data_IF_923479779783
#
_entry.id   IF_923479779783
#
_cell.length_a   1.000
_cell.length_b   1.000
_cell.length_c   1.000
_cell.angle_alpha   90.00
_cell.angle_beta   90.00
_cell.angle_gamma   90.00
#
_symmetry.space_group_name_H-M   'P 1'
#
loop_
_entity.id
_entity.type
_entity.pdbx_description
1 polymer ?
#
# COMPACT_ATOMS: atom_id res chain seq x y z
N UNK A 1 -32.03 7.31 28.04
CA UNK A 1 -31.03 7.55 27.05
C UNK A 1 -30.84 6.53 25.93
N UNK A 2 -31.10 7.43 24.36
CA UNK A 2 -30.91 7.03 23.46
C UNK A 2 -29.55 6.07 23.40
N UNK A 3 -29.34 5.30 22.98
CA UNK A 3 -27.51 4.70 22.88
C UNK A 3 -27.02 5.45 21.83
N UNK A 4 -26.08 5.80 21.61
CA UNK A 4 -25.15 6.24 20.67
C UNK A 4 -24.67 5.63 19.69
N UNK A 5 -24.92 5.47 18.37
CA UNK A 5 -24.25 4.74 17.77
C UNK A 5 -22.95 4.78 17.08
N UNK A 6 -22.06 3.27 17.37
CA UNK A 6 -20.68 3.46 17.46
C UNK A 6 -20.29 3.26 15.78
N UNK A 7 -19.64 4.51 14.99
CA UNK A 7 -19.28 4.39 13.94
C UNK A 7 -17.72 4.43 13.60
N UNK A 8 -17.47 3.25 12.68
CA UNK A 8 -15.73 3.33 12.43
C UNK A 8 -16.04 4.61 11.19
N UNK A 9 -15.02 5.32 11.70
CA UNK A 9 -14.78 6.52 10.90
C UNK A 9 -13.30 6.67 10.16
N UNK A 10 -13.31 6.29 8.91
CA UNK A 10 -11.64 6.39 8.39
C UNK A 10 -11.79 7.51 7.34
N UNK A 11 -10.77 7.80 6.75
CA UNK A 11 -9.85 8.25 5.66
C UNK A 11 -8.73 7.34 4.77
N UNK A 12 -8.55 8.00 3.46
CA UNK A 12 -7.07 7.17 3.21
C UNK A 12 -5.80 7.30 4.20
N UNK A 13 -5.53 8.40 5.00
CA UNK A 13 -4.53 8.38 5.92
C UNK A 13 -4.45 7.55 6.58
N UNK A 14 -5.88 8.05 7.49
CA UNK A 14 -6.07 6.27 8.69
C UNK A 14 -5.86 4.84 8.25
N UNK A 15 -6.35 4.48 6.84
CA UNK A 15 -5.94 3.48 6.21
C UNK A 15 -4.46 2.96 6.01
N UNK A 16 -3.65 4.17 5.23
CA UNK A 16 -2.52 3.66 5.26
C UNK A 16 -1.79 3.20 6.65
N UNK A 17 -2.11 3.94 7.57
CA UNK A 17 -1.42 4.08 8.83
C UNK A 17 -2.07 2.83 9.59
N UNK A 18 -3.08 2.12 9.46
CA UNK A 18 -3.74 1.09 10.38
C UNK A 18 -3.12 -0.54 9.93
N UNK A 19 -3.08 0.03 8.15
CA UNK A 19 -2.80 -1.06 7.45
C UNK A 19 -1.33 -1.66 7.81
N UNK A 20 -0.25 -0.36 7.65
CA UNK A 20 0.61 -0.53 8.18
C UNK A 20 1.01 -1.62 9.60
N UNK A 21 0.33 -0.69 11.20
CA UNK A 21 0.24 -1.56 11.88
C UNK A 21 -0.16 -3.07 12.05
N UNK A 22 -0.93 -3.29 11.14
CA UNK A 22 -1.69 -4.49 11.16
C UNK A 22 -0.90 -5.64 9.87
N UNK A 23 -0.02 -4.69 9.06
CA UNK A 23 1.00 -5.71 8.61
C UNK A 23 2.32 -5.86 10.02
N UNK A 24 2.68 -5.30 10.58
CA UNK A 24 3.41 -5.82 11.69
C UNK A 24 2.80 -6.54 12.63
N UNK A 25 1.26 -6.34 13.11
CA UNK A 25 0.94 -7.52 13.65
C UNK A 25 0.69 -9.19 13.08
N UNK A 26 0.76 -8.80 11.60
CA UNK A 26 0.19 -10.19 11.31
C UNK A 26 1.74 -10.70 10.94
N UNK A 27 2.85 -10.12 10.30
CA UNK A 27 4.07 -10.53 10.99
C UNK A 27 4.55 -10.80 11.91
N UNK A 28 4.21 -10.62 13.09
CA UNK A 28 4.43 -11.27 14.29
C UNK A 28 3.92 -12.04 14.88
N UNK A 29 2.63 -12.40 13.96
CA UNK A 29 1.90 -13.73 14.34
C UNK A 29 1.98 -14.61 13.16
N UNK A 30 2.79 -14.52 12.79
CA UNK A 30 3.52 -15.58 11.70
C UNK A 30 4.66 -16.67 12.42
N UNK A 31 5.21 -15.94 13.77
CA UNK A 31 6.13 -16.44 14.49
C UNK A 31 5.50 -18.16 15.29
N UNK A 32 3.93 -18.09 14.89
CA UNK A 32 3.26 -18.75 15.94
C UNK A 32 2.53 -19.79 15.53
N UNK A 33 1.44 -18.76 13.70
CA UNK A 33 0.86 -19.75 13.29
C UNK A 33 1.42 -19.28 11.54
N UNK A 34 1.64 -20.39 11.02
CA UNK A 34 2.45 -20.26 9.81
C UNK A 34 1.64 -19.67 8.88
N UNK A 35 0.15 -19.75 9.04
CA UNK A 35 -1.20 -19.49 8.33
C UNK A 35 -1.12 -17.98 8.02
N UNK A 36 -0.51 -17.48 9.26
CA UNK A 36 -0.60 -15.82 8.95
C UNK A 36 0.12 -15.33 8.31
N UNK A 37 1.19 -16.17 7.42
CA UNK A 37 1.57 -15.31 6.49
C UNK A 37 0.65 -15.01 5.24
N UNK A 38 -0.47 -15.70 5.08
CA UNK A 38 -1.45 -15.03 4.20
C UNK A 38 -2.05 -13.71 4.57
N UNK A 39 -2.35 -13.21 6.09
CA UNK A 39 -2.92 -11.89 6.42
C UNK A 39 -1.76 -10.95 6.34
N UNK A 40 -0.42 -12.20 7.21
CA UNK A 40 1.01 -10.47 6.35
C UNK A 40 0.99 -9.80 4.86
N UNK A 41 0.76 -10.78 4.06
CA UNK A 41 0.45 -10.51 2.26
C UNK A 41 -0.59 -9.65 2.01
N UNK A 42 -1.92 -10.18 2.75
CA UNK A 42 -3.00 -9.31 2.54
C UNK A 42 -2.76 -7.76 2.87
N UNK A 43 -2.40 -7.87 4.02
CA UNK A 43 -2.32 -6.28 4.90
C UNK A 43 -0.83 -5.54 4.12
N UNK A 44 0.13 -5.72 4.37
CA UNK A 44 1.38 -5.19 3.15
C UNK A 44 0.78 -5.00 2.01
N UNK A 45 -0.20 -5.75 1.12
CA UNK A 45 -0.30 -5.50 -0.31
C UNK A 45 -0.99 -3.76 0.41
N UNK A 46 -2.15 -4.10 0.93
CA UNK A 46 -3.67 -2.80 1.21
C UNK A 46 -2.28 -1.60 2.18
N UNK A 47 -1.38 -1.90 2.55
CA UNK A 47 -0.91 -1.00 3.14
C UNK A 47 -0.30 -0.77 1.97
N UNK A 48 0.83 -0.86 1.66
CA UNK A 48 1.60 -0.38 0.10
C UNK A 48 0.57 0.42 -1.11
N UNK A 49 -0.40 0.11 -1.35
CA UNK A 49 -1.58 0.39 -2.24
C UNK A 49 -1.89 2.11 -1.50
N UNK A 50 -2.02 1.72 0.26
CA UNK A 50 -3.02 2.93 0.62
C UNK A 50 -1.57 4.27 0.46
N UNK A 51 -0.36 3.36 0.79
CA UNK A 51 0.49 4.78 0.70
C UNK A 51 0.91 5.30 -0.80
N UNK A 52 0.82 4.47 -1.77
CA UNK A 52 0.80 4.86 -3.63
C UNK A 52 -0.10 6.05 -3.05
N UNK A 53 -1.57 5.25 -2.60
CA UNK A 53 -2.84 6.41 -2.95
C UNK A 53 -2.41 7.93 -2.75
N UNK A 54 -2.25 7.75 -1.15
CA UNK A 54 -1.30 8.99 -0.90
C UNK A 54 -0.66 9.98 -1.28
N UNK A 55 0.50 9.10 -1.90
CA UNK A 55 1.46 9.82 -2.62
C UNK A 55 0.94 10.09 -4.56
N UNK A 56 0.17 9.41 -4.63
CA UNK A 56 -0.85 9.83 -5.84
C UNK A 56 -1.88 10.72 -6.04
N UNK A 57 -2.57 10.96 -4.79
CA UNK A 57 -3.71 11.66 -4.91
C UNK A 57 -3.98 12.96 -5.23
N UNK A 58 -2.86 13.48 -5.16
CA UNK A 58 -2.85 15.15 -5.04
C UNK A 58 -4.15 15.87 -4.31
N UNK A 59 -4.38 16.84 -4.74
CA UNK A 59 -6.03 17.62 -4.52
C UNK A 59 -7.06 17.49 -4.81
N UNK A 60 -7.28 16.33 -6.08
CA UNK A 60 -8.09 16.16 -7.04
C UNK A 60 -8.30 14.75 -7.16
N UNK A 61 -7.34 13.67 -6.78
CA UNK A 61 -7.89 12.24 -6.96
C UNK A 61 -7.88 11.47 -8.30
N UNK A 62 -7.51 12.47 -8.69
CA UNK A 62 -7.47 11.84 -10.78
C UNK A 62 -6.59 10.89 -10.71
N UNK A 63 -5.58 11.27 -10.63
CA UNK A 63 -4.35 10.27 -11.20
C UNK A 63 -4.78 8.80 -10.49
N UNK A 64 -4.66 8.82 -9.01
CA UNK A 64 -5.37 7.45 -8.47
C UNK A 64 -6.55 6.78 -9.33
N UNK A 65 -7.52 7.08 -10.45
CA UNK A 65 -8.03 6.50 -10.86
C UNK A 65 -7.93 5.81 -11.98
N UNK A 66 -8.40 5.01 -12.56
CA UNK A 66 -8.40 4.48 -14.09
C UNK A 66 -8.19 5.85 -15.18
N UNK A 67 -7.61 5.43 -15.99
CA UNK A 67 -7.52 6.56 -17.15
C UNK A 67 -8.62 7.11 -17.38
N UNK A 68 -9.83 5.84 -18.20
CA UNK A 68 -11.05 6.65 -18.72
C UNK A 68 -12.09 6.98 -17.74
N UNK A 69 -12.07 6.53 -16.25
CA UNK A 69 -12.81 6.90 -15.05
C UNK A 69 -12.81 8.53 -14.46
N UNK A 70 -11.26 8.52 -14.47
CA UNK A 70 -10.46 10.26 -14.61
C UNK A 70 -11.35 10.96 -15.26
N UNK A 71 -11.42 10.96 -17.08
CA UNK A 71 -11.61 11.48 -18.30
C UNK A 71 -13.17 12.02 -17.78
N UNK A 72 -14.22 11.06 -17.54
CA UNK A 72 -15.64 10.74 -17.52
C UNK A 72 -15.68 12.14 -15.88
N UNK A 73 -15.12 11.34 -15.10
CA UNK A 73 -15.25 12.48 -13.91
C UNK A 73 -14.90 14.20 -14.02
N UNK A 74 -14.08 14.53 -14.82
CA UNK A 74 -13.68 15.45 -15.38
C UNK A 74 -14.66 16.79 -16.29
N UNK A 75 -15.20 15.65 -17.26
CA UNK A 75 -16.14 15.76 -18.21
C UNK A 75 -17.50 16.03 -17.40
N UNK A 76 -17.79 15.06 -16.30
CA UNK A 76 -19.31 15.59 -15.46
C UNK A 76 -18.36 16.89 -14.71
N UNK A 77 -17.82 17.16 -14.08
CA UNK A 77 -17.19 18.55 -13.35
C UNK A 77 -17.10 19.49 -14.07
N UNK A 78 -16.42 19.57 -15.40
CA UNK A 78 -17.15 20.62 -16.46
C UNK A 78 -18.55 20.93 -17.09
N UNK A 79 -19.21 19.57 -16.95
CA UNK A 79 -20.86 20.08 -17.35
C UNK A 79 -21.41 19.94 -16.79
N UNK A 80 -21.04 20.72 -15.55
CA UNK A 80 -22.23 20.37 -13.74
C UNK A 80 -22.66 19.14 -13.99
N UNK A 81 -22.54 17.86 -14.37
CA UNK A 81 -23.41 16.97 -14.57
C UNK A 81 -23.26 16.16 -13.26
N UNK A 82 -24.36 15.12 -13.07
CA UNK A 82 -24.03 14.19 -11.86
C UNK A 82 -23.00 13.60 -11.51
N UNK A 83 -21.94 13.46 -10.52
CA UNK A 83 -20.78 11.99 -10.56
C UNK A 83 -20.80 11.01 -10.76
N UNK A 84 -20.25 10.25 -11.46
CA UNK A 84 -20.23 9.11 -11.48
C UNK A 84 -19.42 8.45 -10.81
N UNK A 85 -19.78 6.91 -10.16
CA UNK A 85 -19.04 6.23 -9.19
C UNK A 85 -17.43 5.99 -10.06
N UNK A 86 -16.26 6.72 -9.61
CA UNK A 86 -15.30 6.38 -10.03
C UNK A 86 -14.57 5.09 -9.48
N UNK A 87 -13.40 4.74 -9.97
CA UNK A 87 -12.77 3.14 -9.25
C UNK A 87 -11.27 3.59 -9.58
N UNK A 88 -10.34 3.27 -7.99
CA UNK A 88 -9.24 3.12 -8.40
C UNK A 88 -8.57 2.48 -9.68
N UNK A 89 -7.92 3.10 -9.79
CA UNK A 89 -6.85 1.85 -10.44
C UNK A 89 -6.31 0.64 -10.10
N UNK A 90 -5.49 -0.21 -10.91
CA UNK A 90 -5.49 -1.25 -10.78
C UNK A 90 -4.33 -1.32 -9.82
N UNK A 91 -3.78 -2.00 -8.62
CA UNK A 91 -2.46 -2.13 -8.19
C UNK A 91 -0.96 -1.72 -8.71
N UNK A 92 -0.88 -2.28 -10.04
CA UNK A 92 0.51 -2.69 -10.48
C UNK A 92 0.45 -1.50 -11.81
N UNK A 93 -1.26 -0.69 -11.90
CA UNK A 93 -1.07 0.63 -12.40
C UNK A 93 -1.11 1.88 -11.41
N UNK A 94 -0.95 1.73 -10.19
CA UNK A 94 -0.67 2.49 -8.99
C UNK A 94 1.13 2.45 -8.81
N UNK A 95 1.41 1.60 -8.62
CA UNK A 95 3.08 1.13 -9.06
C UNK A 95 3.82 1.64 -9.83
N UNK A 96 3.02 1.78 -11.14
CA UNK A 96 3.70 2.46 -12.30
C UNK A 96 4.00 3.49 -12.49
N UNK A 97 2.51 4.06 -12.03
CA UNK A 97 2.31 5.75 -11.74
C UNK A 97 3.44 6.16 -10.74
N UNK A 98 3.46 5.69 -9.44
CA UNK A 98 4.65 6.00 -8.61
C UNK A 98 6.17 6.65 -9.40
N UNK A 99 6.37 5.69 -10.25
CA UNK A 99 7.54 5.33 -11.30
C UNK A 99 7.47 6.35 -12.47
N UNK A 100 6.00 7.05 -12.51
CA UNK A 100 6.01 8.35 -13.69
C UNK A 100 6.02 9.69 -13.34
N UNK A 101 6.17 10.61 -14.25
CA UNK A 101 5.47 12.09 -13.98
C UNK A 101 4.31 12.31 -13.16
N UNK A 102 3.51 11.64 -13.52
CA UNK A 102 2.17 11.73 -12.37
C UNK A 102 2.91 11.83 -11.09
N UNK A 103 3.62 11.55 -10.72
CA UNK A 103 4.28 12.00 -9.19
C UNK A 103 4.66 13.38 -9.01
N UNK A 104 4.59 13.89 -10.31
CA UNK A 104 5.80 15.30 -10.18
C UNK A 104 4.80 16.52 -10.44
N UNK A 105 3.86 16.52 -8.70
CA UNK A 105 2.55 17.76 -8.65
C UNK A 105 3.56 18.90 -7.70
N UNK A 106 4.31 18.63 -7.12
CA UNK A 106 4.79 19.82 -6.27
C UNK A 106 6.39 19.84 -6.69
N UNK A 107 6.84 21.22 -6.26
CA UNK A 107 8.42 21.28 -6.25
C UNK A 107 9.45 20.20 -6.26
N UNK A 108 9.08 19.59 -4.76
CA UNK A 108 9.82 18.80 -4.35
C UNK A 108 9.71 17.27 -4.17
N UNK A 109 8.83 17.25 -5.38
CA UNK A 109 8.33 15.48 -5.59
C UNK A 109 9.46 15.21 -6.38
N UNK A 110 9.37 13.99 -5.99
CA UNK A 110 10.32 12.84 -6.75
C UNK A 110 9.56 11.34 -6.90
N UNK A 111 9.98 10.96 -8.22
CA UNK A 111 9.63 9.41 -8.75
C UNK A 111 10.66 8.47 -8.10
N UNK A 112 9.78 7.09 -8.34
CA UNK A 112 10.01 6.39 -7.54
C UNK A 112 11.30 5.64 -8.68
N UNK A 113 12.49 4.89 -8.11
CA UNK A 113 13.31 4.56 -9.28
C UNK A 113 12.89 2.75 -8.98
N UNK A 114 12.37 1.99 -9.63
CA UNK A 114 12.53 0.56 -9.18
C UNK A 114 13.49 0.15 -9.81
N UNK A 115 14.10 -1.21 -9.16
CA UNK A 115 14.71 -2.27 -9.38
C UNK A 115 14.16 -3.46 -10.01
N UNK A 116 14.86 -3.85 -10.95
CA UNK A 116 14.11 -5.48 -11.40
C UNK A 116 14.06 -6.67 -10.57
N UNK A 117 14.57 -6.63 -9.13
CA UNK A 117 14.13 -7.27 -8.17
C UNK A 117 12.84 -6.59 -7.20
N UNK A 118 13.13 -5.36 -7.36
CA UNK A 118 11.62 -4.66 -6.62
C UNK A 118 10.52 -5.14 -7.62
N UNK A 119 10.34 -4.94 -9.04
CA UNK A 119 9.75 -4.75 -9.72
C UNK A 119 8.87 -6.67 -9.45
N UNK A 120 9.73 -7.49 -9.89
CA UNK A 120 8.96 -8.75 -9.69
C UNK A 120 8.64 -8.96 -7.94
N UNK A 121 9.17 -8.19 -6.98
CA UNK A 121 8.57 -8.61 -5.64
C UNK A 121 7.12 -8.05 -5.70
N UNK A 122 6.94 -7.09 -6.23
CA UNK A 122 5.61 -6.58 -6.27
C UNK A 122 4.38 -7.40 -7.15
N UNK A 123 5.05 -7.55 -8.55
CA UNK A 123 4.23 -8.59 -9.41
C UNK A 123 3.67 -9.79 -8.54
N UNK A 124 4.72 -10.54 -7.58
CA UNK A 124 4.51 -11.39 -6.93
C UNK A 124 3.47 -11.36 -6.25
N UNK A 125 3.92 -9.86 -5.07
CA UNK A 125 2.77 -9.30 -3.53
C UNK A 125 1.08 -9.66 -4.17
N UNK A 126 0.88 -9.24 -5.48
CA UNK A 126 -0.03 -9.02 -6.06
C UNK A 126 -0.83 -10.20 -6.64
N UNK A 127 0.02 -10.65 -6.89
CA UNK A 127 -0.90 -11.97 -7.19
C UNK A 127 -1.07 -13.39 -5.90
N UNK A 128 0.06 -13.29 -5.55
CA UNK A 128 -0.03 -13.79 -3.89
C UNK A 128 -1.82 -13.45 -3.14
N UNK A 129 -1.70 -11.90 -3.34
CA UNK A 129 -2.53 -11.25 -3.01
C UNK A 129 -4.75 -11.86 -3.47
N UNK A 130 -3.76 -11.71 -4.60
CA UNK A 130 -5.02 -12.00 -5.82
C UNK A 130 -5.46 -13.71 -5.66
N UNK A 131 -4.31 -14.28 -5.59
CA UNK A 131 -4.90 -16.21 -5.01
C UNK A 131 -5.31 -16.50 -3.72
N UNK A 132 -5.34 -15.71 -2.59
CA UNK A 132 -5.56 -15.50 -0.87
C UNK A 132 -7.36 -14.97 -1.29
N UNK A 133 -7.11 -13.45 -2.12
CA UNK A 133 -8.70 -13.46 -2.12
C UNK A 133 -10.00 -13.59 -3.17
N UNK A 134 -9.62 -13.74 -4.16
CA UNK A 134 -10.17 -13.96 -5.55
C UNK A 134 -9.57 -15.48 -5.95
N UNK A 135 -10.03 -16.37 -4.89
CA UNK A 135 -9.71 -18.01 -4.67
C UNK A 135 -10.45 -18.98 -5.95
N UNK A 136 -10.23 -19.28 -6.92
CA UNK A 136 -11.17 -20.40 -6.78
C UNK A 136 -10.57 -21.84 -5.89
N UNK A 137 -11.66 -22.92 -6.10
CA UNK A 137 -11.55 -23.64 -5.53
C UNK A 137 -10.05 -24.72 -5.67
N UNK A 138 -9.05 -24.52 -4.99
CA UNK A 138 -7.73 -25.15 -5.32
C UNK A 138 -7.12 -25.40 -3.99
N UNK A 139 -6.55 -26.56 -3.57
CA UNK A 139 -5.17 -26.35 -2.91
C UNK A 139 -4.06 -26.31 -3.42
N UNK A 140 -3.47 -25.60 -2.74
CA UNK A 140 -1.82 -24.75 -2.60
C UNK A 140 -0.86 -24.78 -1.59
N UNK A 141 0.30 -24.82 -1.96
CA UNK A 141 1.40 -24.65 -1.04
C UNK A 141 2.02 -23.32 -1.26
N UNK A 142 2.74 -22.70 -0.77
CA UNK A 142 3.80 -21.79 -0.42
C UNK A 142 5.00 -21.73 -0.09
N UNK A 143 5.95 -21.42 -0.84
CA UNK A 143 7.33 -21.29 -0.21
C UNK A 143 7.24 -19.92 0.58
N UNK A 144 7.41 -19.97 2.10
CA UNK A 144 7.83 -18.61 2.66
C UNK A 144 8.92 -18.25 2.87
N UNK A 145 10.01 -19.00 2.56
CA UNK A 145 11.29 -18.45 3.00
C UNK A 145 11.80 -16.99 2.59
N UNK A 146 11.06 -17.06 0.73
CA UNK A 146 11.04 -15.65 -0.06
C UNK A 146 10.22 -14.50 0.64
N UNK A 147 9.20 -14.35 1.47
CA UNK A 147 8.71 -13.70 1.79
C UNK A 147 9.69 -12.45 2.75
N UNK A 148 10.14 -12.88 3.97
CA UNK A 148 10.69 -11.46 4.34
C UNK A 148 11.45 -10.82 3.26
N UNK A 149 12.43 -11.56 2.29
CA UNK A 149 12.94 -10.26 1.42
C UNK A 149 11.85 -9.67 0.00
N UNK A 150 10.84 -10.28 0.30
CA UNK A 150 9.82 -9.43 -0.62
C UNK A 150 9.34 -8.22 0.35
N UNK A 151 9.12 -8.78 1.67
CA UNK A 151 8.32 -7.64 2.81
C UNK A 151 9.37 -6.28 2.76
N UNK A 152 10.63 -6.65 2.41
CA UNK A 152 11.95 -5.68 2.19
C UNK A 152 12.16 -5.01 1.19
N UNK A 153 11.69 -4.94 0.25
CA UNK A 153 11.30 -4.61 -1.26
C UNK A 153 10.35 -3.77 -0.94
N UNK A 154 8.94 -4.21 -0.66
CA UNK A 154 8.21 -3.31 -0.34
C UNK A 154 8.33 -1.98 0.61
N UNK A 155 8.78 -2.38 2.12
CA UNK A 155 9.58 -1.44 2.67
C UNK A 155 10.51 -1.15 1.97
N UNK A 156 11.48 -0.99 0.85
CA UNK A 156 11.61 0.30 0.59
C UNK A 156 11.34 1.34 -0.04
N UNK A 157 10.07 0.70 -0.82
CA UNK A 157 9.48 1.51 -1.56
C UNK A 157 8.64 2.43 -0.61
N UNK A 158 8.20 1.76 0.64
CA UNK A 158 7.47 2.39 1.66
C UNK A 158 8.05 3.70 2.36
N UNK A 159 9.40 3.64 2.15
CA UNK A 159 10.36 4.40 2.77
C UNK A 159 10.18 5.89 1.63
N UNK A 160 10.55 5.05 0.17
CA UNK A 160 10.69 6.15 -0.63
C UNK A 160 9.38 7.48 -0.25
N UNK A 161 8.09 6.90 -0.49
CA UNK A 161 6.96 7.44 -0.61
C UNK A 161 6.90 8.29 0.65
N UNK A 162 7.22 7.70 2.02
CA UNK A 162 6.96 8.89 3.23
C UNK A 162 8.21 9.64 3.59
N UNK A 163 8.78 9.42 3.28
CA UNK A 163 10.30 10.20 3.26
C UNK A 163 10.63 11.28 2.16
N UNK A 164 10.80 10.68 1.04
CA UNK A 164 11.29 10.99 0.34
C UNK A 164 10.59 11.34 -1.24
N UNK A 165 9.61 11.33 -1.57
CA UNK A 165 8.64 11.74 -2.52
C UNK A 165 8.33 12.72 -2.73
N UNK A 166 8.22 13.42 -1.69
CA UNK A 166 7.61 14.96 -1.29
C UNK A 166 6.10 15.04 -1.38
N UNK A 167 5.61 14.06 -1.48
CA UNK A 167 4.09 14.18 -2.08
C UNK A 167 3.03 13.32 -0.98
N UNK A 168 3.38 13.23 0.16
CA UNK A 168 2.70 12.70 1.18
C UNK A 168 2.62 13.90 2.57
N UNK A 169 1.68 14.45 2.35
CA UNK A 169 1.29 15.68 3.64
C UNK A 169 0.31 15.02 4.98
N UNK A 170 1.50 15.18 5.64
CA UNK A 170 1.46 13.94 7.29
C UNK A 170 0.96 15.92 8.17
N UNK A 171 -0.25 16.31 8.36
CA UNK A 171 -0.91 17.17 8.86
C UNK A 171 -0.56 17.09 10.17
N UNK A 172 -0.10 16.38 10.80
CA UNK A 172 0.78 16.32 12.16
C UNK A 172 1.53 15.67 11.96
N UNK A 173 2.64 16.78 13.26
CA UNK A 173 4.56 16.59 12.68
C UNK A 173 4.65 15.02 13.14
N UNK A 174 4.00 14.41 14.50
CA UNK A 174 4.26 13.46 15.29
C UNK A 174 3.45 12.36 14.26
N UNK A 175 2.64 12.44 13.48
CA UNK A 175 2.32 11.37 12.77
C UNK A 175 3.28 10.85 11.58
N UNK A 176 4.06 11.72 10.94
CA UNK A 176 5.25 11.30 10.08
C UNK A 176 6.24 10.03 11.07
N UNK A 177 6.62 10.98 11.93
CA UNK A 177 7.41 10.43 12.59
C UNK A 177 7.17 9.21 13.53
N UNK A 178 5.87 8.70 13.57
CA UNK A 178 5.52 7.58 13.81
C UNK A 178 5.54 6.09 13.06
N UNK A 179 4.98 7.08 11.77
CA UNK A 179 4.88 6.12 10.66
C UNK A 179 6.53 5.96 9.93
N UNK A 180 7.21 6.55 10.01
CA UNK A 180 8.97 6.00 10.01
C UNK A 180 9.14 5.26 10.74
N UNK A 181 8.94 5.41 12.06
CA UNK A 181 9.36 4.64 12.98
C UNK A 181 8.53 2.84 12.87
N UNK A 182 7.65 3.18 12.49
CA UNK A 182 6.53 1.63 12.12
C UNK A 182 7.23 1.05 10.35
N UNK A 183 7.60 1.48 9.48
CA UNK A 183 8.57 1.56 9.04
C UNK A 183 9.84 0.88 9.23
N UNK A 184 10.55 1.06 10.09
CA UNK A 184 11.39 0.93 10.62
C UNK A 184 11.61 -0.31 11.48
N UNK A 185 10.44 -0.38 12.32
CA UNK A 185 10.04 -1.85 13.27
C UNK A 185 9.86 -2.83 12.07
N UNK A 186 9.49 -2.86 11.21
CA UNK A 186 8.90 -3.89 10.09
C UNK A 186 9.77 -4.16 9.32
N UNK A 187 11.23 -3.25 9.09
CA UNK A 187 12.45 -3.63 8.73
C UNK A 187 13.28 -4.68 9.17
N UNK A 188 13.14 -4.08 10.75
CA UNK A 188 14.10 -5.12 11.25
C UNK A 188 13.62 -6.34 11.68
N UNK A 189 11.99 -6.51 11.95
CA UNK A 189 10.91 -7.85 11.77
C UNK A 189 11.54 -8.66 10.79
N UNK A 190 11.55 -8.24 9.70
CA UNK A 190 11.49 -8.80 8.69
C UNK A 190 13.42 -9.64 7.79
N UNK A 191 14.17 -7.99 8.89
CA UNK A 191 15.39 -8.88 8.67
C UNK A 191 16.13 -10.20 9.55
N UNK A 192 15.56 -10.05 10.80
CA UNK A 192 14.76 -11.37 11.51
C UNK A 192 14.53 -12.51 11.17
N UNK A 193 13.58 -12.30 10.44
CA UNK A 193 12.78 -13.38 9.80
C UNK A 193 13.72 -14.08 8.48
N UNK A 194 14.13 -13.03 8.06
CA UNK A 194 15.11 -13.59 6.77
C UNK A 194 16.36 -14.78 7.51
N UNK A 195 17.18 -13.72 8.51
CA UNK A 195 17.66 -15.27 8.85
C UNK A 195 17.35 -16.39 9.20
N UNK A 196 16.03 -16.17 9.82
CA UNK A 196 15.32 -17.82 10.73
C UNK A 196 14.92 -18.67 9.36
N UNK A 197 14.60 -17.98 7.90
CA UNK A 197 14.31 -19.17 6.86
C UNK A 197 15.22 -19.29 5.98
N UNK A 198 17.30 -18.72 6.02
CA UNK A 198 17.96 -19.27 5.60
C UNK A 198 19.27 -20.21 5.79
N UNK A 199 18.58 -21.00 6.62
CA UNK A 199 19.35 -22.09 7.33
C UNK A 199 18.54 -23.22 6.78
#
# INVERSE_FOLDING_TARGET
MKQEDIYLRTDERSEAYNALIKTIQFLDETNEETYNWKWFLISLHNCLQAFMVLALKGSSSLSVMKPHHARKWLNSYETNNRYHKVKMDHFINLFEKIQSDVMMKYTDSKIFASTEQISTSIHELNELRNNFIHYMPKGWSLNISGLPSLGLDVVGILRFLVNESGNIDFFEVDRKQYTEQLIEELSRKLTQMKHKYVV
#
